data_IF_436945095673
#
_entry.id   IF_436945095673
#
_cell.length_a   1.000
_cell.length_b   1.000
_cell.length_c   1.000
_cell.angle_alpha   90.00
_cell.angle_beta   90.00
_cell.angle_gamma   90.00
#
_symmetry.space_group_name_H-M   'P 1'
#
loop_
_entity.id
_entity.type
_entity.pdbx_description
1 polymer ?
#
# COMPACT_ATOMS: atom_id res chain seq x y z
N UNK A 1 -16.72 -15.41 7.42
CA UNK A 1 -15.46 -14.38 7.35
C UNK A 1 -14.16 -14.45 6.51
N UNK A 2 -14.03 -13.79 5.34
CA UNK A 2 -13.24 -13.88 4.48
C UNK A 2 -12.00 -13.12 4.83
N UNK A 3 -10.72 -13.39 4.92
CA UNK A 3 -9.67 -12.45 5.26
C UNK A 3 -9.31 -11.77 3.80
N UNK A 4 -9.27 -10.82 3.55
CA UNK A 4 -8.16 -10.24 2.83
C UNK A 4 -6.83 -9.11 2.96
N UNK A 5 -5.76 -9.32 2.52
CA UNK A 5 -4.40 -8.54 2.20
C UNK A 5 -4.92 -7.02 1.61
N UNK A 6 -4.66 -5.63 2.81
CA UNK A 6 -4.83 -4.51 2.17
C UNK A 6 -3.42 -3.85 1.90
N UNK A 7 -3.46 -3.60 0.87
CA UNK A 7 -1.90 -2.28 1.11
C UNK A 7 -2.27 -1.01 1.17
N UNK A 8 -1.51 -0.49 1.96
CA UNK A 8 -2.05 0.69 2.87
C UNK A 8 -0.92 2.32 1.81
N UNK A 9 -0.76 1.80 0.45
CA UNK A 9 0.20 3.27 0.06
C UNK A 9 -0.56 4.49 0.49
N UNK A 10 -1.52 4.69 -0.27
CA UNK A 10 -2.17 5.93 0.15
C UNK A 10 -2.17 6.77 1.50
N UNK A 11 -2.31 5.91 2.52
CA UNK A 11 -2.06 6.14 3.68
C UNK A 11 -0.61 6.53 4.30
N UNK A 12 0.05 5.76 3.48
CA UNK A 12 1.71 6.12 3.54
C UNK A 12 2.11 7.37 3.12
N UNK A 13 1.63 7.60 1.81
CA UNK A 13 2.42 8.86 1.47
C UNK A 13 1.67 10.01 2.35
N UNK A 14 0.38 9.88 2.59
CA UNK A 14 -0.36 10.89 3.37
C UNK A 14 0.76 11.09 4.93
N UNK A 15 0.83 10.06 5.78
CA UNK A 15 1.55 9.97 6.86
C UNK A 15 3.11 10.76 6.49
N UNK A 16 3.96 10.14 5.44
CA UNK A 16 5.59 10.54 5.74
C UNK A 16 4.74 12.11 4.83
N UNK A 17 3.69 12.72 4.45
CA UNK A 17 3.69 13.62 3.64
C UNK A 17 4.60 14.30 2.42
N UNK A 18 4.56 12.78 1.47
CA UNK A 18 5.28 12.35 0.25
C UNK A 18 4.02 12.54 -0.68
N UNK A 19 4.56 12.88 -1.91
CA UNK A 19 3.30 12.70 -3.06
C UNK A 19 3.85 11.00 -3.87
N UNK A 20 3.20 10.19 -4.38
CA UNK A 20 2.77 8.82 -5.29
C UNK A 20 4.24 9.11 -6.18
N UNK A 21 4.93 10.12 -6.44
CA UNK A 21 5.78 10.08 -7.57
C UNK A 21 7.15 10.21 -7.04
N UNK A 22 7.54 10.92 -5.58
CA UNK A 22 8.12 11.24 -4.45
C UNK A 22 8.44 9.90 -3.67
N UNK A 23 7.40 9.00 -3.68
CA UNK A 23 7.42 7.66 -2.91
C UNK A 23 8.18 6.89 -4.36
N UNK A 24 7.51 6.91 -5.42
CA UNK A 24 7.87 5.98 -6.83
C UNK A 24 9.86 6.20 -6.78
N UNK A 25 10.20 7.32 -6.58
CA UNK A 25 11.46 7.76 -6.73
C UNK A 25 12.32 7.51 -5.81
N UNK A 26 11.61 7.03 -4.46
CA UNK A 26 12.51 6.80 -3.24
C UNK A 26 12.76 5.74 -3.06
N UNK A 27 11.70 4.56 -3.60
CA UNK A 27 11.50 3.31 -2.83
C UNK A 27 12.34 2.19 -4.32
N UNK A 28 12.55 3.48 -5.59
CA UNK A 28 12.63 2.55 -6.81
C UNK A 28 11.78 1.34 -6.76
N UNK A 29 10.20 2.05 -7.06
CA UNK A 29 8.83 0.93 -7.19
C UNK A 29 8.01 2.28 -8.58
N UNK A 30 7.91 1.46 -9.70
CA UNK A 30 7.35 1.53 -10.74
C UNK A 30 5.81 2.94 -10.13
N UNK A 31 5.61 4.40 -10.50
CA UNK A 31 5.08 5.26 -10.28
C UNK A 31 3.88 4.50 -10.67
N UNK A 32 3.49 3.89 -11.60
CA UNK A 32 1.98 3.15 -12.15
C UNK A 32 1.77 2.23 -11.00
N UNK A 33 2.80 1.48 -10.94
CA UNK A 33 2.18 0.36 -9.70
C UNK A 33 2.01 0.98 -8.62
N UNK A 34 2.86 1.70 -7.83
CA UNK A 34 1.83 2.62 -6.85
C UNK A 34 0.75 3.02 -6.94
N UNK A 35 0.24 3.62 -7.92
CA UNK A 35 -0.94 4.41 -8.17
C UNK A 35 -2.28 3.60 -8.51
N UNK A 36 -1.19 2.70 -8.93
CA UNK A 36 -2.49 1.32 -9.07
C UNK A 36 -3.02 0.95 -7.91
N UNK A 37 -2.11 0.47 -6.90
CA UNK A 37 -2.11 0.33 -5.55
C UNK A 37 -2.73 1.19 -4.81
N UNK A 38 -2.47 2.45 -4.64
CA UNK A 38 -3.05 3.62 -3.59
C UNK A 38 -4.91 3.76 -4.25
N UNK A 39 -5.12 3.12 -5.48
CA UNK A 39 -6.08 3.40 -5.89
C UNK A 39 -7.10 1.82 -5.85
N UNK A 40 -6.76 1.21 -5.27
CA UNK A 40 -7.38 -0.46 -5.12
C UNK A 40 -7.79 -1.07 -6.64
N UNK A 41 -6.73 -0.59 -7.82
CA UNK A 41 -6.77 -0.87 -9.26
C UNK A 41 -6.47 -2.33 -9.31
N UNK A 42 -5.56 -2.49 -8.26
CA UNK A 42 -4.54 -3.65 -8.12
C UNK A 42 -4.25 -3.79 -6.34
N UNK A 43 -4.60 -5.19 -6.47
CA UNK A 43 -4.35 -5.81 -4.95
C UNK A 43 -2.69 -6.59 -4.59
N UNK A 44 -2.79 -7.02 -5.76
CA UNK A 44 -0.68 -7.80 -5.97
C UNK A 44 0.15 -6.63 -5.44
N UNK A 45 1.01 -7.19 -4.19
CA UNK A 45 2.15 -6.61 -3.70
C UNK A 45 2.81 -7.18 -4.10
N UNK A 46 4.07 -7.75 -4.57
CA UNK A 46 5.38 -8.78 -3.95
C UNK A 46 6.16 -8.24 -3.14
N UNK A 47 7.09 -9.38 -2.47
CA UNK A 47 7.82 -8.74 -1.11
C UNK A 47 8.87 -7.81 -1.54
N UNK A 48 9.41 -7.51 -2.91
CA UNK A 48 10.64 -7.03 -3.26
C UNK A 48 10.04 -5.37 -2.79
N UNK A 49 8.87 -5.66 -3.07
CA UNK A 49 8.33 -3.52 -3.15
C UNK A 49 7.91 -3.60 -1.82
N UNK A 50 7.74 -4.51 -1.05
CA UNK A 50 7.34 -4.19 0.31
C UNK A 50 8.71 -3.45 1.08
N UNK A 51 9.96 -4.30 0.60
CA UNK A 51 10.78 -4.33 1.07
C UNK A 51 11.44 -2.71 0.84
N UNK A 52 11.77 -2.56 -0.46
CA UNK A 52 11.96 -1.17 -1.04
C UNK A 52 11.23 -0.41 -0.33
N UNK A 53 9.69 -0.41 -0.10
CA UNK A 53 9.19 0.72 0.74
C UNK A 53 9.60 1.50 1.63
N UNK A 54 9.49 -0.32 2.78
CA UNK A 54 10.19 0.28 4.12
C UNK A 54 11.77 0.35 4.11
N UNK A 55 12.34 0.07 3.44
CA UNK A 55 14.15 1.25 3.26
C UNK A 55 14.18 2.69 3.47
N UNK A 56 12.98 2.69 2.04
CA UNK A 56 12.95 4.12 1.55
C UNK A 56 12.55 5.12 2.49
N UNK A 57 11.60 4.39 3.52
CA UNK A 57 10.42 5.28 4.69
C UNK A 57 10.95 5.10 5.60
N UNK A 58 12.39 4.45 6.27
CA UNK A 58 12.65 3.74 7.64
C UNK A 58 11.69 3.12 8.42
N UNK A 59 11.08 2.02 7.69
CA UNK A 59 9.81 1.54 8.35
C UNK A 59 10.22 -0.16 8.87
N UNK A 60 10.26 -0.12 10.09
CA UNK A 60 10.54 -1.23 10.66
C UNK A 60 9.08 -2.50 11.14
N UNK A 61 8.34 -1.80 11.04
CA UNK A 61 6.72 -2.76 11.21
C UNK A 61 6.37 -3.08 9.71
N UNK A 62 6.04 -3.85 9.07
CA UNK A 62 5.45 -4.19 7.57
C UNK A 62 4.06 -3.92 7.95
N UNK A 63 3.04 -4.06 9.33
CA UNK A 63 1.82 -3.65 9.35
C UNK A 63 1.47 -2.03 8.98
N UNK A 64 2.81 -1.08 8.56
CA UNK A 64 2.59 0.34 7.95
C UNK A 64 2.39 -0.08 6.59
N UNK A 65 2.99 -0.97 5.98
CA UNK A 65 2.48 -1.21 4.70
C UNK A 65 1.23 -1.80 3.90
N UNK A 66 0.99 -2.81 4.69
CA UNK A 66 -0.22 -4.07 4.71
C UNK A 66 -0.89 -4.08 6.12
N UNK A 67 -2.14 -4.46 5.81
CA UNK A 67 -2.73 -5.02 6.95
C UNK A 67 -3.66 -6.44 6.10
N UNK A 68 -4.36 -7.07 7.49
CA UNK A 68 -5.25 -7.77 7.08
C UNK A 68 -6.93 -7.75 7.70
N UNK A 69 -7.44 -7.06 6.39
CA UNK A 69 -9.03 -6.58 6.92
C UNK A 69 -9.58 -8.33 6.67
N UNK A 70 -10.66 -7.87 7.61
CA UNK A 70 -12.53 -9.09 7.50
C UNK A 70 -12.71 -7.92 6.71
N UNK A 71 -13.33 -9.26 5.50
CA UNK A 71 -14.39 -8.60 4.51
C UNK A 71 -15.76 -9.38 4.96
N UNK A 72 -16.41 -8.41 5.25
CA UNK A 72 -17.99 -8.44 6.12
C UNK A 72 -18.56 -8.40 4.58
N UNK A 73 -19.14 -9.55 4.55
CA UNK A 73 -20.69 -9.65 3.78
C UNK A 73 -21.21 -7.88 3.62
N UNK A 74 -20.56 -7.20 2.98
CA UNK A 74 -21.46 -5.91 3.08
C UNK A 74 -22.09 -5.61 1.95
N UNK A 75 -23.71 -6.06 2.21
CA UNK A 75 -24.72 -5.75 1.54
C UNK A 75 -25.16 -4.37 1.53
N UNK A 76 -24.62 -3.86 2.21
CA UNK A 76 -24.62 -1.84 1.73
C UNK A 76 -24.34 -1.28 0.72
N UNK A 77 -24.73 -1.57 -0.34
CA UNK A 77 -24.51 -0.53 -1.29
C UNK A 77 -25.31 0.58 -1.00
N UNK A 78 -24.50 1.85 -0.99
CA UNK A 78 -24.19 3.10 -1.71
C UNK A 78 -23.29 4.26 -1.60
#
# INVERSE_FOLDING_TARGET
MSKKVQVKIAELTKKHRISLRELSRLSDVRHAALSELSNGKRENINFAHIEKIAEALNISDIREIIDLIDLENDGSLK
#
